data_IF_945622060223
#
_entry.id   IF_945622060223
#
_cell.length_a   1.000
_cell.length_b   1.000
_cell.length_c   1.000
_cell.angle_alpha   90.00
_cell.angle_beta   90.00
_cell.angle_gamma   90.00
#
_symmetry.space_group_name_H-M   'P 1'
#
loop_
_entity.id
_entity.type
_entity.pdbx_description
1 polymer ?
#
# COMPACT_ATOMS: atom_id res chain seq x y z
N UNK A 1 68.38 -39.67 -10.84
CA UNK A 1 67.47 -39.76 -11.50
C UNK A 1 66.80 -40.63 -11.05
N UNK A 2 65.40 -40.67 -10.39
CA UNK A 2 64.02 -41.60 -11.18
C UNK A 2 63.70 -40.24 -11.53
N UNK A 3 62.92 -40.47 -12.85
CA UNK A 3 61.55 -39.21 -12.81
C UNK A 3 60.58 -39.91 -12.61
N UNK A 4 59.41 -39.60 -11.72
CA UNK A 4 58.23 -40.45 -11.46
C UNK A 4 57.31 -39.45 -12.14
N UNK A 5 57.27 -40.18 -13.73
CA UNK A 5 56.49 -40.19 -14.35
C UNK A 5 54.92 -40.61 -14.16
N UNK A 6 54.26 -39.51 -13.05
CA UNK A 6 52.86 -39.88 -12.99
C UNK A 6 52.31 -38.51 -14.34
N UNK A 7 51.55 -38.99 -15.42
CA UNK A 7 51.09 -38.57 -16.24
C UNK A 7 49.47 -37.54 -15.87
N UNK A 8 49.72 -36.87 -15.78
CA UNK A 8 48.26 -35.66 -15.23
C UNK A 8 47.27 -36.67 -15.99
N UNK A 9 46.65 -36.97 -15.99
CA UNK A 9 45.69 -37.58 -16.34
C UNK A 9 44.28 -36.24 -15.76
N UNK A 10 44.02 -35.34 -16.84
CA UNK A 10 42.83 -34.78 -16.55
C UNK A 10 41.89 -35.07 -15.64
N UNK A 11 41.39 -35.43 -14.95
CA UNK A 11 40.29 -36.02 -14.72
C UNK A 11 38.84 -35.42 -14.75
N UNK A 12 38.29 -35.55 -15.82
CA UNK A 12 36.56 -34.60 -16.14
C UNK A 12 36.32 -34.89 -14.89
N UNK A 13 34.74 -33.86 -14.65
CA UNK A 13 33.52 -34.32 -13.81
C UNK A 13 32.54 -35.10 -14.64
N UNK A 14 32.26 -35.95 -13.57
CA UNK A 14 31.67 -37.08 -13.29
C UNK A 14 30.10 -36.88 -13.30
N UNK A 15 29.11 -36.68 -14.22
CA UNK A 15 27.32 -36.18 -13.48
C UNK A 15 26.98 -37.01 -12.49
N UNK A 16 27.59 -38.41 -12.18
CA UNK A 16 27.49 -39.79 -11.52
C UNK A 16 27.39 -39.14 -10.04
N UNK A 17 28.49 -38.49 -9.88
CA UNK A 17 28.80 -37.61 -8.51
C UNK A 17 27.54 -36.77 -7.98
N UNK A 18 26.85 -36.10 -9.24
CA UNK A 18 25.15 -35.35 -8.53
C UNK A 18 24.54 -35.79 -8.11
N UNK A 19 24.50 -37.21 -7.84
CA UNK A 19 23.38 -38.48 -7.20
C UNK A 19 24.24 -39.08 -5.73
N UNK A 20 25.57 -38.46 -5.74
CA UNK A 20 25.93 -39.37 -4.63
C UNK A 20 25.80 -38.25 -2.83
N UNK A 21 24.98 -39.09 -1.65
CA UNK A 21 24.42 -38.15 -0.75
C UNK A 21 25.25 -37.65 -0.25
N UNK A 22 26.93 -36.85 -0.11
CA UNK A 22 27.16 -36.17 -0.08
C UNK A 22 27.84 -34.84 -1.06
N UNK A 23 26.93 -35.33 -2.45
CA UNK A 23 27.33 -33.97 -2.95
C UNK A 23 25.56 -33.60 -3.93
N UNK A 24 25.03 -34.08 -3.53
CA UNK A 24 23.35 -34.05 -4.13
C UNK A 24 23.16 -32.68 -3.62
N UNK A 25 22.43 -32.38 -4.17
CA UNK A 25 21.35 -30.57 -4.02
C UNK A 25 22.67 -29.68 -3.73
N UNK A 26 23.64 -29.61 -3.88
CA UNK A 26 24.97 -28.20 -4.42
C UNK A 26 25.66 -28.75 -5.25
N UNK A 27 26.13 -29.66 -5.94
CA UNK A 27 27.25 -29.69 -6.25
C UNK A 27 26.48 -30.00 -8.25
N UNK A 28 26.99 -29.04 -8.68
CA UNK A 28 26.13 -29.02 -10.74
C UNK A 28 28.08 -28.71 -11.30
N UNK A 29 27.77 -29.09 -12.49
CA UNK A 29 28.93 -28.89 -13.51
C UNK A 29 29.20 -27.38 -13.85
N UNK A 30 30.25 -26.92 -13.84
CA UNK A 30 30.69 -25.30 -14.25
C UNK A 30 30.13 -25.53 -15.33
N UNK A 31 29.61 -24.77 -16.02
CA UNK A 31 28.80 -23.54 -17.28
C UNK A 31 30.34 -22.93 -17.53
N UNK A 32 29.77 -22.93 -19.39
CA UNK A 32 31.58 -22.42 -19.63
C UNK A 32 31.88 -20.87 -19.90
N UNK A 33 31.12 -20.03 -19.38
CA UNK A 33 30.85 -18.95 -19.07
C UNK A 33 31.68 -18.83 -17.73
N UNK A 34 31.39 -19.79 -16.50
CA UNK A 34 32.35 -19.80 -15.19
C UNK A 34 33.60 -20.48 -15.55
N UNK A 35 33.64 -21.36 -15.93
CA UNK A 35 35.22 -21.90 -16.27
C UNK A 35 36.16 -20.77 -17.37
N UNK A 36 37.22 -20.66 -16.69
CA UNK A 36 38.48 -20.08 -17.96
C UNK A 36 39.20 -21.29 -18.44
N UNK A 37 39.31 -20.92 -19.68
CA UNK A 37 39.29 -22.35 -20.99
C UNK A 37 40.47 -22.83 -20.96
N UNK A 38 41.21 -23.52 -19.83
CA UNK A 38 42.45 -23.88 -19.60
C UNK A 38 42.42 -24.67 -17.94
N UNK A 39 41.42 -24.44 -17.42
CA UNK A 39 41.41 -24.91 -15.82
C UNK A 39 40.90 -26.16 -15.50
N UNK A 40 41.21 -26.66 -14.85
CA UNK A 40 41.19 -28.81 -14.43
C UNK A 40 39.97 -27.85 -13.53
N UNK A 41 38.76 -26.99 -13.58
CA UNK A 41 37.92 -26.44 -12.41
C UNK A 41 36.40 -26.64 -12.70
N UNK A 42 35.76 -28.10 -13.66
CA UNK A 42 34.54 -28.22 -14.57
C UNK A 42 33.56 -28.92 -13.21
N UNK A 43 33.55 -28.63 -11.95
CA UNK A 43 32.32 -28.41 -10.79
C UNK A 43 32.18 -27.35 -10.69
N UNK A 44 31.00 -26.99 -9.92
CA UNK A 44 30.48 -25.95 -9.16
C UNK A 44 29.71 -25.77 -7.99
N UNK A 45 30.06 -24.88 -6.82
CA UNK A 45 29.26 -25.06 -6.02
C UNK A 45 27.87 -24.31 -6.01
N UNK A 46 26.41 -24.62 -5.74
CA UNK A 46 25.83 -23.51 -5.54
C UNK A 46 25.48 -22.70 -4.32
N UNK A 47 25.53 -23.23 -3.15
CA UNK A 47 25.81 -22.34 -1.95
C UNK A 47 26.92 -21.88 -1.81
N UNK A 48 28.06 -21.98 -1.94
CA UNK A 48 29.09 -21.40 -1.88
C UNK A 48 29.44 -20.20 -3.48
N UNK A 49 28.68 -20.57 -4.33
CA UNK A 49 29.10 -19.82 -5.64
C UNK A 49 30.60 -19.93 -6.39
N UNK A 50 31.08 -21.03 -6.06
CA UNK A 50 32.67 -20.90 -6.33
C UNK A 50 32.92 -22.06 -7.35
N UNK A 51 33.66 -22.24 -8.34
CA UNK A 51 34.21 -22.79 -9.06
C UNK A 51 35.05 -23.93 -8.22
N UNK A 52 35.55 -25.16 -8.71
CA UNK A 52 35.81 -26.13 -8.27
C UNK A 52 36.32 -27.23 -9.01
N UNK A 53 37.84 -27.72 -8.52
CA UNK A 53 38.42 -28.66 -9.13
C UNK A 53 37.55 -29.77 -9.49
N UNK A 54 37.39 -30.78 -10.25
CA UNK A 54 37.20 -31.43 -10.68
C UNK A 54 37.59 -33.09 -10.42
N UNK A 55 38.03 -33.32 -8.83
CA UNK A 55 38.30 -34.43 -8.24
C UNK A 55 37.68 -34.65 -6.87
N UNK A 56 37.35 -35.98 -7.09
CA UNK A 56 36.24 -36.32 -6.04
C UNK A 56 37.04 -36.07 -4.26
N UNK A 57 38.40 -35.85 -3.91
CA UNK A 57 38.63 -35.30 -2.73
C UNK A 57 38.30 -34.37 -2.22
N UNK A 58 38.57 -33.32 -3.23
CA UNK A 58 38.67 -31.81 -3.31
C UNK A 58 37.35 -31.28 -3.05
N UNK A 59 36.04 -31.89 -3.74
CA UNK A 59 34.92 -32.04 -3.70
C UNK A 59 34.35 -32.23 -2.08
N UNK A 60 35.04 -33.64 -1.60
CA UNK A 60 34.56 -33.86 -0.05
C UNK A 60 35.32 -32.67 0.99
N UNK A 61 36.69 -32.58 0.59
CA UNK A 61 37.00 -31.66 1.30
C UNK A 61 36.38 -29.85 1.58
N UNK A 62 35.89 -29.77 0.51
CA UNK A 62 35.05 -28.81 -0.22
C UNK A 62 33.56 -28.46 1.19
N UNK A 63 33.41 -29.54 0.90
CA UNK A 63 31.56 -29.62 1.65
C UNK A 63 31.93 -29.69 3.12
N UNK A 64 33.26 -30.10 3.72
CA UNK A 64 33.64 -30.08 4.98
C UNK A 64 33.83 -28.65 5.56
N UNK A 65 34.38 -27.68 4.29
CA UNK A 65 35.16 -26.30 4.93
C UNK A 65 33.66 -25.37 5.31
N UNK A 66 34.11 -24.74 6.83
CA UNK A 66 33.27 -23.60 7.44
C UNK A 66 32.41 -22.64 6.76
N UNK A 67 32.59 -22.40 5.34
CA UNK A 67 31.80 -21.40 4.67
C UNK A 67 30.77 -22.52 3.79
N UNK A 68 31.16 -23.47 3.50
CA UNK A 68 30.47 -24.41 2.88
C UNK A 68 28.92 -24.53 3.79
N UNK A 69 29.55 -24.78 5.24
CA UNK A 69 28.93 -25.44 6.38
C UNK A 69 27.57 -24.81 6.83
N UNK A 70 27.91 -23.23 6.83
CA UNK A 70 27.49 -22.00 7.46
C UNK A 70 26.24 -21.92 6.02
N UNK A 71 26.67 -22.03 4.59
CA UNK A 71 25.20 -21.63 3.72
C UNK A 71 24.42 -22.67 3.33
N UNK A 72 24.98 -23.79 3.73
CA UNK A 72 24.26 -24.98 3.87
C UNK A 72 23.20 -24.92 5.21
N UNK A 73 23.43 -24.41 6.13
CA UNK A 73 22.66 -24.72 6.70
C UNK A 73 22.25 -23.08 7.05
N UNK A 74 22.39 -22.27 6.42
CA UNK A 74 21.22 -20.99 6.41
C UNK A 74 20.08 -21.48 5.40
N UNK A 75 20.26 -21.83 4.54
CA UNK A 75 19.33 -22.22 3.13
C UNK A 75 18.58 -23.69 3.57
N UNK A 76 18.98 -23.99 5.03
CA UNK A 76 18.44 -25.09 5.58
C UNK A 76 16.70 -25.13 5.76
N UNK A 77 15.49 -25.36 5.22
CA UNK A 77 14.25 -24.72 5.36
C UNK A 77 13.92 -24.90 6.78
N UNK A 78 14.40 -26.02 7.63
CA UNK A 78 14.28 -26.78 8.72
C UNK A 78 14.54 -25.42 9.89
N UNK A 79 15.46 -25.21 9.63
CA UNK A 79 15.96 -23.97 10.64
C UNK A 79 15.81 -22.25 10.30
N UNK A 80 15.27 -22.00 8.94
CA UNK A 80 14.87 -20.79 8.92
C UNK A 80 13.53 -20.04 10.00
N UNK A 81 13.69 -19.40 10.29
CA UNK A 81 12.37 -18.69 10.79
C UNK A 81 11.22 -18.68 10.27
N UNK A 82 10.18 -18.79 10.50
CA UNK A 82 8.68 -18.82 9.66
C UNK A 82 8.50 -17.56 9.51
N UNK A 83 8.24 -16.37 8.73
CA UNK A 83 7.86 -15.21 8.45
C UNK A 83 6.23 -15.05 8.46
N UNK A 84 6.29 -14.83 9.89
CA UNK A 84 4.97 -15.05 10.79
C UNK A 84 3.80 -13.96 10.00
N UNK A 85 4.08 -12.53 10.09
CA UNK A 85 4.07 -11.50 9.38
C UNK A 85 4.64 -10.92 8.53
N UNK A 86 4.42 -9.87 7.61
CA UNK A 86 4.98 -9.22 6.28
C UNK A 86 4.76 -7.75 7.11
N UNK A 87 4.61 -7.58 8.46
CA UNK A 87 4.91 -5.93 8.87
C UNK A 87 3.32 -5.35 8.87
N UNK A 88 2.25 -6.33 8.22
CA UNK A 88 0.99 -5.61 8.28
C UNK A 88 -0.05 -6.08 9.58
N UNK A 89 0.29 -5.02 10.40
CA UNK A 89 -0.75 -4.73 11.98
C UNK A 89 -1.47 -4.51 11.59
N UNK A 90 -3.07 -5.54 12.12
CA UNK A 90 -4.03 -5.10 11.55
C UNK A 90 -4.42 -4.25 13.02
N UNK A 91 -5.19 -2.77 13.35
CA UNK A 91 -5.57 -2.30 14.65
C UNK A 91 -6.42 -3.09 14.82
N UNK A 92 -6.71 -2.83 16.51
CA UNK A 92 -8.12 -3.30 16.71
C UNK A 92 -8.85 -2.39 16.74
N UNK A 93 -10.15 -2.74 16.70
CA UNK A 93 -11.47 -2.02 16.08
C UNK A 93 -11.73 -0.94 17.03
N UNK A 94 -11.55 -0.98 18.17
CA UNK A 94 -11.20 0.29 19.39
C UNK A 94 -10.83 1.25 19.03
N UNK A 95 -9.20 1.06 18.34
CA UNK A 95 -8.60 1.60 18.15
C UNK A 95 -8.92 2.92 16.78
N UNK A 96 -10.02 1.92 15.91
CA UNK A 96 -10.02 2.33 14.75
C UNK A 96 -11.36 3.09 14.96
N UNK A 97 -12.13 3.00 15.94
CA UNK A 97 -13.25 3.67 16.19
C UNK A 97 -12.66 4.83 17.00
N UNK A 98 -12.42 4.88 17.72
CA UNK A 98 -11.04 5.93 18.87
C UNK A 98 -10.46 6.92 17.92
N UNK A 99 -9.85 6.22 16.88
CA UNK A 99 -9.49 7.40 15.52
C UNK A 99 -10.25 7.78 14.50
N UNK A 100 -11.41 7.40 13.86
CA UNK A 100 -12.68 8.06 13.90
C UNK A 100 -13.08 8.78 14.28
N UNK A 101 -13.44 8.61 15.40
CA UNK A 101 -14.24 9.70 16.51
C UNK A 101 -13.73 11.53 16.78
N UNK A 102 -11.82 11.27 16.81
CA UNK A 102 -11.12 12.05 16.86
C UNK A 102 -11.06 12.82 15.56
N UNK A 103 -11.19 12.12 14.50
CA UNK A 103 -10.94 12.14 12.79
C UNK A 103 -12.14 13.88 12.60
N UNK A 104 -13.33 13.26 12.81
CA UNK A 104 -14.77 13.87 13.03
C UNK A 104 -14.69 14.87 13.86
N UNK A 105 -14.24 14.83 15.09
CA UNK A 105 -14.31 16.19 15.65
C UNK A 105 -13.69 17.26 15.42
N UNK A 106 -12.09 16.83 15.24
CA UNK A 106 -11.17 17.51 13.96
C UNK A 106 -12.16 18.18 13.06
N UNK A 107 -13.32 17.58 12.14
CA UNK A 107 -13.56 18.18 11.02
C UNK A 107 -14.79 18.75 11.01
N UNK A 108 -15.24 18.79 12.26
CA UNK A 108 -16.57 19.69 12.83
C UNK A 108 -16.06 20.92 13.82
N UNK A 109 -14.73 20.58 14.38
CA UNK A 109 -14.84 21.71 15.19
C UNK A 109 -13.14 22.18 15.19
N UNK A 110 -12.15 21.93 14.53
CA UNK A 110 -11.02 22.46 14.54
C UNK A 110 -10.32 22.48 13.39
N UNK A 111 -9.34 23.29 13.05
CA UNK A 111 -8.06 22.99 12.10
C UNK A 111 -7.16 21.47 12.45
N UNK A 112 -7.51 21.00 10.89
CA UNK A 112 -6.73 19.62 10.99
C UNK A 112 -5.13 19.90 11.49
N UNK A 113 -4.78 20.84 11.61
CA UNK A 113 -3.52 21.31 11.69
C UNK A 113 -2.89 21.13 13.28
N UNK A 114 -4.55 20.98 14.13
CA UNK A 114 -4.03 21.23 15.47
C UNK A 114 -3.93 19.68 15.92
N UNK A 115 -4.67 18.81 15.12
CA UNK A 115 -4.63 17.23 15.49
C UNK A 115 -2.84 16.37 16.21
N UNK A 116 -1.26 17.16 15.81
CA UNK A 116 -0.39 16.99 15.72
C UNK A 116 -0.48 17.24 17.50
N UNK A 117 -0.10 18.56 18.17
CA UNK A 117 -0.25 18.55 19.27
C UNK A 117 -1.47 18.05 20.35
N UNK A 118 -2.67 17.83 19.86
CA UNK A 118 -3.54 17.33 20.64
C UNK A 118 -3.25 15.79 20.88
N UNK A 119 -2.80 15.10 19.31
CA UNK A 119 -2.11 14.07 20.01
C UNK A 119 -1.18 13.29 20.85
N UNK A 120 -0.46 14.50 21.09
CA UNK A 120 0.74 14.29 22.30
C UNK A 120 0.31 14.46 23.44
N UNK A 121 -1.08 15.86 23.43
CA UNK A 121 -1.83 16.03 24.50
C UNK A 121 -2.49 14.56 25.71
N UNK A 122 -3.49 13.80 24.32
CA UNK A 122 -3.80 13.05 24.48
C UNK A 122 -3.36 11.47 24.78
N UNK A 123 -2.12 11.58 24.65
CA UNK A 123 -1.18 10.33 24.90
C UNK A 123 -0.84 10.58 26.31
N UNK A 124 -0.36 11.66 26.53
CA UNK A 124 0.49 12.53 28.07
C UNK A 124 -1.24 12.36 29.25
N UNK A 125 -2.11 12.89 28.87
CA UNK A 125 -3.19 12.58 29.64
C UNK A 125 -3.93 11.38 29.98
N UNK A 126 -3.54 10.32 28.64
CA UNK A 126 -3.88 8.98 28.56
C UNK A 126 -3.49 7.89 29.37
N UNK A 127 -2.19 8.06 29.84
CA UNK A 127 -1.44 6.72 30.14
C UNK A 127 -2.55 5.44 30.98
N UNK A 128 -2.08 4.46 30.41
CA UNK A 128 -2.68 3.07 30.93
C UNK A 128 -4.25 2.70 30.32
N UNK A 129 -4.67 3.92 29.76
CA UNK A 129 -5.58 3.54 28.71
C UNK A 129 -5.70 3.91 26.87
N UNK A 130 -6.45 3.26 26.30
CA UNK A 130 -6.82 3.20 24.53
C UNK A 130 -5.49 4.75 24.16
N UNK A 131 -5.94 5.61 24.67
CA UNK A 131 -5.81 6.78 24.30
C UNK A 131 -3.77 7.13 24.48
N UNK A 132 -3.36 6.04 25.22
CA UNK A 132 -1.83 6.12 25.07
C UNK A 132 -1.20 5.47 24.20
N UNK A 133 -1.61 4.86 23.22
CA UNK A 133 -1.24 4.18 21.84
C UNK A 133 -2.39 5.08 21.16
N UNK A 134 -2.76 6.34 20.86
CA UNK A 134 -2.72 6.94 19.78
C UNK A 134 -2.32 7.10 19.07
N UNK A 135 -2.09 7.25 17.41
CA UNK A 135 -1.11 7.74 16.80
C UNK A 135 -2.04 8.50 15.50
N UNK A 136 -2.11 9.51 15.62
CA UNK A 136 -2.91 10.39 15.06
C UNK A 136 -2.21 11.73 14.67
N UNK A 137 -1.89 11.97 13.53
CA UNK A 137 -1.00 13.13 13.21
C UNK A 137 -1.84 13.48 11.84
N UNK A 138 -1.70 14.66 11.47
CA UNK A 138 -2.35 15.57 10.00
C UNK A 138 -2.80 14.72 9.33
N UNK A 139 -1.18 13.92 8.34
CA UNK A 139 -1.79 13.02 6.93
C UNK A 139 -2.77 11.92 7.41
N UNK A 140 -2.55 11.25 9.24
CA UNK A 140 -3.47 10.06 9.25
C UNK A 140 -5.05 10.55 9.11
N UNK A 141 -5.15 11.58 10.12
CA UNK A 141 -6.36 12.48 10.77
C UNK A 141 -7.37 12.76 8.95
N UNK A 142 -6.36 13.60 7.80
CA UNK A 142 -6.77 14.03 6.71
C UNK A 142 -7.43 12.50 5.96
N UNK A 143 -6.59 11.83 5.62
CA UNK A 143 -6.65 10.55 5.00
C UNK A 143 -7.82 9.99 5.74
N UNK A 144 -8.02 9.79 6.87
CA UNK A 144 -9.38 9.17 7.71
C UNK A 144 -10.68 9.96 7.13
N UNK A 145 -10.61 11.34 6.94
CA UNK A 145 -11.36 12.72 6.78
C UNK A 145 -12.13 12.21 5.24
N UNK A 146 -11.24 12.15 4.66
CA UNK A 146 -11.02 12.14 3.20
C UNK A 146 -11.62 10.69 2.57
N UNK A 147 -10.98 9.68 2.82
CA UNK A 147 -11.09 8.07 2.34
C UNK A 147 -12.05 7.42 3.47
N UNK A 148 -12.43 7.45 4.61
CA UNK A 148 -13.41 7.21 5.47
C UNK A 148 -14.68 7.73 5.65
N UNK A 149 -14.53 8.94 6.41
CA UNK A 149 -15.55 9.74 6.75
C UNK A 149 -16.33 10.73 5.60
N UNK A 150 -16.10 11.06 4.64
CA UNK A 150 -16.43 11.75 3.97
C UNK A 150 -17.16 10.80 3.14
N UNK A 151 -16.59 9.46 2.40
CA UNK A 151 -17.27 8.71 1.08
C UNK A 151 -18.40 8.06 2.40
N UNK A 152 -18.49 8.05 3.40
CA UNK A 152 -19.59 7.41 3.98
C UNK A 152 -20.49 8.35 4.08
N UNK A 153 -20.63 9.40 4.35
CA UNK A 153 -21.08 10.64 4.64
C UNK A 153 -22.02 10.96 3.38
N UNK A 154 -21.34 10.75 2.04
CA UNK A 154 -21.85 11.12 0.84
C UNK A 154 -23.26 10.03 0.61
N UNK A 155 -22.43 8.36 0.82
CA UNK A 155 -23.50 7.35 0.57
C UNK A 155 -24.29 7.87 1.49
N UNK A 156 -24.83 8.06 2.40
CA UNK A 156 -25.71 8.29 3.03
C UNK A 156 -26.35 9.23 2.51
N UNK A 157 -25.98 9.85 2.31
CA UNK A 157 -26.73 11.51 1.81
C UNK A 157 -27.55 11.11 0.35
N UNK A 158 -27.21 10.49 -0.34
CA UNK A 158 -27.63 10.06 -1.67
C UNK A 158 -28.26 8.93 -1.57
N UNK A 159 -27.98 8.29 -0.50
CA UNK A 159 -28.96 7.25 -0.30
C UNK A 159 -30.31 7.77 0.37
N UNK A 160 -30.31 8.78 1.35
CA UNK A 160 -31.12 9.43 2.06
C UNK A 160 -32.39 10.22 0.48
N UNK A 161 -31.93 10.62 -0.23
CA UNK A 161 -32.20 11.27 -1.70
C UNK A 161 -33.00 10.45 -2.08
N UNK A 162 -31.97 9.16 -2.62
CA UNK A 162 -32.96 8.14 -3.44
C UNK A 162 -33.01 8.78 -4.72
N UNK A 163 -34.60 8.18 -5.08
CA UNK A 163 -34.98 8.43 -6.53
C UNK A 163 -36.28 9.61 -6.41
N UNK A 164 -36.53 10.21 -5.75
CA UNK A 164 -37.51 11.35 -5.50
C UNK A 164 -36.52 12.75 -6.02
N UNK A 165 -37.84 13.39 -6.05
CA UNK A 165 -36.92 15.13 -7.20
C UNK A 165 -36.35 15.87 -5.88
N UNK A 166 -35.22 16.28 -6.22
CA UNK A 166 -34.51 17.13 -5.53
C UNK A 166 -34.20 18.20 -5.85
N UNK A 167 -33.75 19.24 -5.35
CA UNK A 167 -33.45 21.18 -6.02
C UNK A 167 -31.98 21.01 -5.77
N UNK A 168 -31.27 21.78 -6.54
CA UNK A 168 -29.86 22.09 -6.41
C UNK A 168 -29.90 24.02 -6.17
N UNK A 169 -29.10 24.07 -5.03
CA UNK A 169 -28.74 25.66 -4.89
C UNK A 169 -27.27 25.23 -4.97
N UNK A 170 -27.21 26.26 -6.21
CA UNK A 170 -25.47 26.37 -6.81
C UNK A 170 -25.22 27.57 -6.54
N UNK A 171 -23.47 27.96 -6.30
CA UNK A 171 -23.21 29.01 -5.78
C UNK A 171 -21.76 28.94 -6.53
N UNK A 172 -21.21 30.31 -7.24
CA UNK A 172 -19.74 30.46 -7.63
C UNK A 172 -19.20 30.95 -6.79
N UNK A 173 -18.35 30.92 -6.10
CA UNK A 173 -17.17 31.82 -5.32
C UNK A 173 -16.60 32.56 -5.84
N UNK A 174 -16.46 33.46 -6.02
CA UNK A 174 -15.40 34.24 -6.45
C UNK A 174 -14.34 34.88 -4.99
N UNK A 175 -13.57 33.89 -4.91
CA UNK A 175 -12.19 33.90 -4.36
C UNK A 175 -11.48 34.66 -5.02
N UNK A 176 -10.30 35.53 -4.64
CA UNK A 176 -9.72 36.00 -4.88
C UNK A 176 -8.05 35.47 -5.33
N UNK A 177 -8.39 34.41 -5.02
CA UNK A 177 -7.59 33.40 -5.42
C UNK A 177 -7.84 33.05 -7.20
N UNK A 178 -6.47 32.25 -7.77
CA UNK A 178 -6.42 31.86 -9.40
C UNK A 178 -7.54 31.08 -9.86
N UNK A 179 -8.45 29.88 -8.22
CA UNK A 179 -9.12 28.88 -8.33
C UNK A 179 -10.18 29.38 -8.25
N UNK A 180 -11.46 29.29 -8.76
CA UNK A 180 -12.86 29.31 -8.43
C UNK A 180 -13.30 27.74 -7.92
N UNK A 181 -14.16 27.86 -7.44
CA UNK A 181 -15.35 26.90 -6.66
C UNK A 181 -16.75 27.09 -7.24
N UNK A 182 -17.56 26.34 -7.73
CA UNK A 182 -18.84 25.86 -7.26
C UNK A 182 -19.30 24.99 -6.08
N UNK A 183 -19.73 25.57 -5.60
CA UNK A 183 -20.40 25.16 -4.24
C UNK A 183 -21.94 24.36 -4.74
N UNK A 184 -22.56 23.15 -4.17
CA UNK A 184 -23.40 22.50 -4.20
C UNK A 184 -24.01 22.27 -2.97
N UNK A 185 -25.09 22.76 -2.69
CA UNK A 185 -26.06 22.54 -1.92
C UNK A 185 -27.57 21.25 -2.58
N UNK A 186 -27.78 20.62 -1.71
CA UNK A 186 -29.35 19.86 -2.26
C UNK A 186 -30.37 20.26 -1.35
N UNK A 187 -31.64 20.21 -1.77
CA UNK A 187 -32.76 20.82 -1.02
C UNK A 187 -33.55 19.23 -1.29
N UNK A 188 -33.98 18.47 -0.57
CA UNK A 188 -34.70 17.48 -0.84
C UNK A 188 -35.85 17.04 0.70
N UNK A 189 -36.67 15.81 0.32
CA UNK A 189 -37.66 15.57 1.28
C UNK A 189 -37.02 14.13 2.09
N UNK A 190 -35.98 14.63 3.25
CA UNK A 190 -35.32 13.55 3.75
C UNK A 190 -36.69 12.13 4.27
N UNK A 191 -36.81 10.87 3.73
CA UNK A 191 -37.44 9.80 4.64
C UNK A 191 -36.91 9.56 5.94
N UNK A 192 -35.96 9.94 6.31
CA UNK A 192 -35.18 9.78 7.48
C UNK A 192 -35.76 10.47 8.84
N UNK A 193 -35.25 11.88 8.33
CA UNK A 193 -36.13 13.26 9.33
C UNK A 193 -37.82 13.08 8.73
N UNK A 194 -38.08 13.11 8.00
CA UNK A 194 -39.30 13.20 7.53
C UNK A 194 -39.82 14.28 7.30
N UNK A 195 -38.89 15.02 6.72
CA UNK A 195 -38.89 16.48 6.36
C UNK A 195 -38.05 16.92 5.35
N UNK A 196 -38.65 18.03 4.59
CA UNK A 196 -37.67 19.06 3.25
C UNK A 196 -36.69 19.27 4.20
N UNK A 197 -35.34 19.00 4.03
CA UNK A 197 -33.97 19.56 4.78
C UNK A 197 -33.01 19.87 3.22
N UNK A 198 -32.10 20.82 3.25
CA UNK A 198 -30.89 21.35 2.58
C UNK A 198 -29.69 20.73 3.28
N UNK A 199 -28.85 20.21 2.43
CA UNK A 199 -27.79 19.77 3.05
C UNK A 199 -26.78 19.85 2.05
N UNK A 200 -25.59 20.36 2.64
CA UNK A 200 -23.98 20.34 1.22
C UNK A 200 -24.18 19.08 0.89
N UNK A 201 -23.96 19.19 -0.55
CA UNK A 201 -23.56 18.32 -1.71
C UNK A 201 -22.15 17.64 -1.77
N UNK A 202 -21.46 18.96 -2.03
CA UNK A 202 -20.10 19.15 -2.31
C UNK A 202 -19.25 20.49 -2.80
N UNK A 203 -18.08 20.83 -3.15
CA UNK A 203 -17.28 21.80 -3.71
C UNK A 203 -16.68 21.17 -5.07
N UNK A 204 -16.90 21.62 -6.22
CA UNK A 204 -16.08 21.13 -7.67
C UNK A 204 -14.79 22.81 -8.17
N UNK A 205 -14.20 22.31 -8.14
CA UNK A 205 -13.02 22.95 -9.03
C UNK A 205 -13.21 23.67 -10.48
N UNK A 206 -13.21 24.90 -10.70
CA UNK A 206 -13.91 25.35 -11.66
C UNK A 206 -12.73 26.51 -12.60
N UNK A 207 -12.34 25.84 -13.79
CA UNK A 207 -11.50 26.66 -14.56
C UNK A 207 -12.07 27.74 -15.25
N UNK A 208 -13.39 27.47 -15.65
CA UNK A 208 -14.36 28.45 -16.16
C UNK A 208 -15.73 28.81 -16.18
N UNK A 209 -16.55 29.86 -15.92
CA UNK A 209 -17.48 30.40 -15.30
C UNK A 209 -18.72 30.10 -16.48
N UNK A 210 -18.45 30.12 -17.49
CA UNK A 210 -19.61 29.99 -18.64
C UNK A 210 -20.73 29.13 -18.34
N UNK A 211 -21.65 29.39 -19.03
CA UNK A 211 -22.78 28.59 -18.59
C UNK A 211 -23.19 26.85 -18.87
N UNK A 212 -22.33 26.99 -20.37
CA UNK A 212 -22.16 25.61 -20.47
C UNK A 212 -20.70 24.64 -20.27
N UNK A 213 -19.86 25.32 -19.47
CA UNK A 213 -18.97 24.40 -18.78
C UNK A 213 -19.52 24.30 -17.17
N UNK A 214 -20.45 25.31 -16.36
CA UNK A 214 -21.27 25.17 -15.61
C UNK A 214 -21.60 23.97 -15.66
N UNK A 215 -22.91 24.01 -16.55
CA UNK A 215 -23.74 23.27 -16.88
C UNK A 215 -23.08 21.51 -16.86
N UNK A 216 -22.27 21.67 -17.24
CA UNK A 216 -21.29 20.53 -17.87
C UNK A 216 -20.57 19.64 -16.48
N UNK A 217 -20.02 20.50 -15.82
CA UNK A 217 -19.46 20.09 -14.28
C UNK A 217 -20.91 19.61 -13.92
N UNK A 218 -21.65 20.71 -13.65
CA UNK A 218 -22.86 20.25 -12.62
C UNK A 218 -23.06 18.92 -13.15
N UNK A 219 -23.18 18.57 -14.20
CA UNK A 219 -23.57 16.85 -14.86
C UNK A 219 -22.87 15.90 -14.41
N UNK A 220 -21.44 16.31 -14.93
CA UNK A 220 -20.48 15.52 -14.10
C UNK A 220 -20.56 14.94 -12.41
N UNK A 221 -20.58 16.38 -11.97
CA UNK A 221 -20.60 16.20 -10.41
C UNK A 221 -22.05 15.08 -10.10
N UNK A 222 -22.77 15.42 -10.50
CA UNK A 222 -23.72 14.40 -9.98
C UNK A 222 -23.83 12.85 -10.39
N UNK A 223 -23.46 13.13 -11.97
CA UNK A 223 -23.11 11.38 -12.10
C UNK A 223 -22.10 10.25 -11.54
N UNK A 224 -21.01 11.55 -10.46
CA UNK A 224 -19.80 10.75 -9.71
C UNK A 224 -20.54 10.63 -8.63
N UNK A 225 -22.15 11.36 -7.95
CA UNK A 225 -22.53 11.07 -7.36
C UNK A 225 -23.33 9.94 -7.17
N UNK A 226 -23.80 8.96 -8.36
CA UNK A 226 -24.94 8.70 -8.65
C UNK A 226 -26.13 9.39 -8.61
N UNK A 227 -26.10 10.72 -8.59
CA UNK A 227 -27.21 11.16 -8.54
C UNK A 227 -28.20 11.14 -9.91
N UNK A 228 -29.40 11.02 -10.28
CA UNK A 228 -30.07 11.09 -11.67
C UNK A 228 -30.38 12.62 -12.22
N UNK A 229 -29.85 13.29 -12.94
CA UNK A 229 -30.60 14.75 -13.24
C UNK A 229 -31.73 15.00 -13.91
N UNK A 230 -32.53 13.90 -14.00
CA UNK A 230 -34.13 14.62 -14.81
C UNK A 230 -34.34 14.42 -13.48
N UNK A 231 -34.04 13.76 -12.15
CA UNK A 231 -35.11 14.22 -11.13
C UNK A 231 -34.75 15.80 -10.44
N UNK A 232 -34.11 16.42 -11.00
CA UNK A 232 -33.73 17.62 -10.46
C UNK A 232 -35.01 18.55 -10.84
N UNK A 233 -35.76 18.47 -9.98
CA UNK A 233 -37.22 19.73 -10.09
C UNK A 233 -37.19 21.26 -9.94
N UNK A 234 -35.77 21.59 -9.45
CA UNK A 234 -35.31 23.27 -9.13
C UNK A 234 -34.35 23.43 -9.04
N UNK A 235 -34.07 24.51 -9.41
CA UNK A 235 -31.96 24.99 -9.88
C UNK A 235 -32.13 26.30 -9.42
N UNK A 236 -31.60 26.71 -7.75
CA UNK A 236 -31.55 27.82 -7.18
C UNK A 236 -30.44 28.04 -7.76
N UNK A 237 -29.52 29.39 -8.58
CA UNK A 237 -28.16 30.03 -8.53
C UNK A 237 -28.38 31.65 -8.42
N UNK A 238 -26.87 32.14 -8.03
CA UNK A 238 -27.12 33.39 -7.99
C UNK A 238 -27.74 34.14 -9.90
N UNK A 239 -27.79 35.21 -9.53
CA UNK A 239 -28.40 36.03 -10.58
C UNK A 239 -27.26 36.59 -11.72
N UNK A 240 -25.88 36.17 -11.41
CA UNK A 240 -25.12 36.67 -11.55
C UNK A 240 -24.69 37.08 -12.97
#
# INVERSE_FOLDING_TARGET
MPKTNYAKYGRKYKTEWEKELIFKGWLKKATDVQSNMNDLKEAYCSYCNVVLRAHHNDLVDHSKTAKHVSKKNSLNIKKQPTLNSFGISTKSNESKISDLKLAVHIAAHSSVRSIDHLGEILKSCGKGSTLENIKMHRTKCSQLILNAISPALSEQLVNDIGDHGYSLIVDESTDISVTKYMAFCVRYFSKSLQKITTQFLGLVNIERATAIALRDITLEFLKELKLVPENIIGLGVDGA
#
